data_IF_210909348800
#
_entry.id   IF_210909348800
#
_cell.length_a   1.000
_cell.length_b   1.000
_cell.length_c   1.000
_cell.angle_alpha   90.00
_cell.angle_beta   90.00
_cell.angle_gamma   90.00
#
_symmetry.space_group_name_H-M   'P 1'
#
loop_
_entity.id
_entity.type
_entity.pdbx_description
1 polymer ?
#
# COMPACT_ATOMS: atom_id res chain seq x y z
N UNK A 1 -15.24 3.73 -18.06
CA UNK A 1 -15.20 4.29 -17.69
C UNK A 1 -14.75 4.38 -16.52
N UNK A 2 -14.50 4.13 -15.79
CA UNK A 2 -14.30 4.25 -15.39
C UNK A 2 -13.66 5.20 -14.75
N UNK A 3 -13.30 5.68 -14.57
CA UNK A 3 -12.55 5.97 -13.77
C UNK A 3 -13.02 6.45 -13.31
N UNK A 4 -12.14 5.82 -12.52
CA UNK A 4 -11.96 6.26 -10.39
C UNK A 4 -11.81 7.26 -10.70
N UNK A 5 -12.86 7.97 -9.66
CA UNK A 5 -12.32 8.76 -9.23
C UNK A 5 -11.39 9.14 -8.19
N UNK A 6 -10.20 9.72 -8.03
CA UNK A 6 -9.30 9.64 -7.08
C UNK A 6 -9.60 9.58 -5.91
N UNK A 7 -11.07 10.11 -5.29
CA UNK A 7 -11.70 10.04 -4.23
C UNK A 7 -12.22 8.83 -3.85
N UNK A 8 -12.09 7.94 -4.68
CA UNK A 8 -12.72 6.64 -4.21
C UNK A 8 -11.60 5.96 -4.30
N UNK A 9 -10.42 6.02 -4.41
CA UNK A 9 -8.92 5.49 -3.79
C UNK A 9 -8.76 5.91 -3.00
N UNK A 10 -9.25 7.30 -2.55
CA UNK A 10 -8.72 7.86 -1.11
C UNK A 10 -9.19 7.04 -0.35
N UNK A 11 -10.41 6.71 -0.49
CA UNK A 11 -11.76 6.28 0.68
C UNK A 11 -11.35 4.47 0.76
N UNK A 12 -11.10 3.94 0.16
CA UNK A 12 -10.45 2.80 -0.24
C UNK A 12 -9.60 2.70 1.01
N UNK A 13 -8.33 3.63 0.43
CA UNK A 13 -7.25 3.20 1.97
C UNK A 13 -8.01 3.62 3.01
N UNK A 14 -8.01 4.91 3.45
CA UNK A 14 -8.94 5.46 4.64
C UNK A 14 -9.58 4.31 5.26
N UNK A 15 -10.61 3.41 4.48
CA UNK A 15 -11.35 3.07 5.55
C UNK A 15 -10.62 1.73 6.04
N UNK A 16 -9.56 1.35 5.89
CA UNK A 16 -8.71 0.50 6.50
C UNK A 16 -7.26 0.58 7.27
N UNK A 17 -7.27 0.99 8.23
CA UNK A 17 -6.34 0.99 9.18
C UNK A 17 -4.68 0.04 8.66
N UNK A 18 -5.28 -0.94 7.86
CA UNK A 18 -4.27 -1.95 7.67
C UNK A 18 -3.85 -1.43 6.35
N UNK A 19 -4.37 -0.69 5.41
CA UNK A 19 -4.19 -0.33 4.10
C UNK A 19 -3.30 0.98 4.61
N UNK A 20 -3.81 1.83 5.36
CA UNK A 20 -3.18 3.39 5.38
C UNK A 20 -1.79 2.97 6.14
N UNK A 21 -1.39 2.00 7.06
CA UNK A 21 -0.17 2.06 7.42
C UNK A 21 1.15 1.19 6.43
N UNK A 22 0.16 0.06 5.90
CA UNK A 22 0.74 -0.36 4.82
C UNK A 22 1.11 0.74 3.60
N UNK A 23 0.62 1.38 2.76
CA UNK A 23 0.74 2.52 1.88
C UNK A 23 1.54 3.71 2.15
N UNK A 24 1.54 4.06 3.76
CA UNK A 24 2.17 4.85 3.93
C UNK A 24 3.97 4.40 4.52
N UNK A 25 3.67 3.59 4.47
CA UNK A 25 5.43 2.47 4.52
C UNK A 25 5.73 2.39 3.08
N UNK A 26 5.12 2.29 2.38
CA UNK A 26 5.29 1.89 0.78
C UNK A 26 5.90 3.20 0.79
N UNK A 27 5.06 4.33 0.90
CA UNK A 27 5.53 5.69 0.24
C UNK A 27 7.14 6.34 0.76
N UNK A 28 7.52 5.35 1.48
CA UNK A 28 8.92 5.55 2.23
C UNK A 28 9.75 5.35 0.88
N UNK A 29 9.80 4.12 0.55
CA UNK A 29 10.18 3.36 -0.67
C UNK A 29 9.89 1.85 -0.43
N UNK A 30 10.26 0.61 -1.20
CA UNK A 30 10.12 -0.56 -1.55
C UNK A 30 10.72 -1.30 -0.01
N UNK A 31 9.30 -1.96 0.22
CA UNK A 31 10.08 -2.68 0.97
C UNK A 31 9.12 -4.59 1.05
N UNK A 32 9.55 -5.35 1.56
CA UNK A 32 8.71 -6.90 1.83
C UNK A 32 8.05 -6.83 3.05
N UNK A 33 6.94 -7.63 2.64
CA UNK A 33 5.42 -7.91 3.84
C UNK A 33 6.26 -7.33 5.22
N UNK A 34 7.22 -8.56 5.79
CA UNK A 34 8.08 -8.62 6.89
C UNK A 34 8.34 -7.38 7.38
N UNK A 35 9.00 -6.77 6.37
CA UNK A 35 9.93 -5.89 6.92
C UNK A 35 8.93 -4.56 7.28
N UNK A 36 7.28 -4.05 6.15
CA UNK A 36 6.32 -3.54 6.55
C UNK A 36 5.82 -3.93 8.24
N UNK A 37 5.72 -5.25 8.83
CA UNK A 37 5.46 -5.56 9.61
C UNK A 37 5.67 -5.69 11.08
N UNK A 38 7.31 -5.68 10.81
CA UNK A 38 8.19 -5.41 11.41
C UNK A 38 7.82 -3.72 11.75
N UNK A 39 7.93 -2.72 11.32
CA UNK A 39 8.06 -1.24 11.23
C UNK A 39 6.80 -1.18 11.69
N UNK A 40 5.31 -1.60 10.90
CA UNK A 40 4.18 -0.54 11.47
C UNK A 40 4.01 -1.39 13.09
N UNK A 41 4.09 -2.51 12.97
CA UNK A 41 3.81 -3.46 14.29
C UNK A 41 2.76 -4.30 14.23
N UNK A 42 2.35 -4.71 12.88
CA UNK A 42 0.97 -5.10 12.35
C UNK A 42 1.16 -6.36 12.26
N UNK A 43 0.34 -7.20 11.90
CA UNK A 43 0.81 -8.92 11.59
C UNK A 43 0.68 -8.72 10.65
N UNK A 44 1.93 -10.12 10.28
CA UNK A 44 2.20 -10.31 8.60
C UNK A 44 1.22 -10.60 7.81
N UNK A 45 0.42 -11.42 8.37
CA UNK A 45 -1.32 -11.61 7.66
C UNK A 45 -1.98 -10.40 7.22
N UNK A 46 -2.36 -9.45 8.67
CA UNK A 46 -2.70 -7.95 8.20
C UNK A 46 -2.07 -7.31 7.04
N UNK A 47 -1.10 -7.85 6.69
CA UNK A 47 0.35 -6.70 5.65
C UNK A 47 0.10 -7.16 4.59
N UNK A 48 -0.07 -8.68 4.32
CA UNK A 48 -0.19 -9.30 3.26
C UNK A 48 -1.38 -8.93 2.49
N UNK A 49 -2.74 -8.92 3.33
CA UNK A 49 -4.20 -8.92 2.54
C UNK A 49 -3.88 -7.31 2.24
N UNK A 50 -3.59 -6.43 3.14
CA UNK A 50 -3.80 -5.08 2.77
C UNK A 50 -2.65 -4.59 1.71
N UNK A 51 -1.33 -5.12 1.13
CA UNK A 51 -0.75 -5.30 -0.15
C UNK A 51 -1.72 -6.22 -0.93
N UNK A 52 -2.33 -7.35 -1.04
CA UNK A 52 -2.86 -7.89 -1.74
C UNK A 52 -3.92 -6.81 -2.78
N UNK A 53 -4.72 -6.45 -1.23
CA UNK A 53 -6.01 -5.32 -1.83
C UNK A 53 -5.65 -4.03 -2.41
N UNK A 54 -4.17 -3.30 -1.62
CA UNK A 54 -3.56 -2.08 -2.73
C UNK A 54 -3.22 -2.93 -3.74
N UNK A 55 -2.72 -3.60 -4.22
CA UNK A 55 -2.25 -4.47 -5.21
C UNK A 55 -3.43 -4.54 -6.43
N UNK A 56 -4.45 -4.77 -6.26
CA UNK A 56 -5.58 -4.77 -6.28
C UNK A 56 -6.40 -3.32 -6.87
N UNK A 57 -5.60 -2.58 -6.09
CA UNK A 57 -6.42 -1.11 -6.71
C UNK A 57 -5.28 -0.59 -7.68
N UNK A 58 -3.78 -1.13 -8.09
CA UNK A 58 -3.09 -0.91 -8.70
C UNK A 58 -2.93 0.42 -7.65
N UNK A 59 -2.28 0.55 -6.54
CA UNK A 59 -1.50 1.52 -5.82
C UNK A 59 -0.46 0.79 -5.51
N UNK A 60 -0.19 -0.52 -5.37
CA UNK A 60 1.12 -1.13 -5.08
C UNK A 60 1.55 -1.70 -5.84
N UNK A 61 2.52 -2.03 -6.49
CA UNK A 61 2.98 -3.18 -7.34
C UNK A 61 4.25 -4.29 -6.72
N UNK A 62 3.89 -5.49 -7.52
CA UNK A 62 5.11 -6.47 -6.85
C UNK A 62 6.26 -5.98 -7.74
N UNK A 63 7.41 -5.80 -6.77
CA UNK A 63 8.92 -5.26 -8.15
C UNK A 63 9.88 -6.45 -7.83
N UNK A 64 9.29 -7.66 -6.94
CA UNK A 64 10.34 -8.78 -7.23
C UNK A 64 9.76 -9.71 -6.67
N UNK A 65 9.52 -10.46 -8.13
CA UNK A 65 9.17 -11.93 -8.33
C UNK A 65 9.05 -12.64 -7.06
N UNK A 66 8.08 -13.57 -6.74
CA UNK A 66 7.88 -14.35 -5.46
C UNK A 66 8.64 -15.40 -5.75
N UNK A 67 9.24 -15.83 -7.13
CA UNK A 67 10.31 -17.12 -7.34
C UNK A 67 11.23 -16.81 -5.99
N UNK A 68 11.92 -15.76 -6.00
CA UNK A 68 12.74 -15.68 -4.37
C UNK A 68 12.48 -16.10 -3.29
N UNK A 69 13.35 -16.61 -3.17
CA UNK A 69 13.36 -16.81 -1.81
C UNK A 69 13.45 -16.08 -0.32
N UNK A 70 13.84 -15.15 -1.04
CA UNK A 70 14.02 -13.65 0.06
C UNK A 70 12.45 -13.25 0.20
N UNK A 71 12.07 -13.52 -0.51
CA UNK A 71 10.65 -12.69 -0.44
C UNK A 71 10.01 -11.81 -1.41
N UNK A 72 9.01 -11.43 -1.32
CA UNK A 72 8.47 -10.50 -2.91
C UNK A 72 8.87 -8.86 -2.01
N UNK A 73 9.20 -8.61 -3.17
CA UNK A 73 9.49 -6.66 -2.49
C UNK A 73 8.62 -5.74 -3.85
N UNK A 74 7.89 -5.22 -2.46
CA UNK A 74 6.60 -4.43 -3.14
C UNK A 74 6.70 -2.85 -3.39
N UNK A 75 6.60 -1.94 -3.74
CA UNK A 75 6.75 -0.30 -4.41
C UNK A 75 5.22 0.25 -4.67
N UNK A 76 5.50 1.45 -4.32
CA UNK A 76 3.94 2.28 -4.65
C UNK A 76 4.25 3.01 -6.18
N UNK A 77 3.04 2.57 -6.47
CA UNK A 77 2.93 2.78 -7.64
C UNK A 77 2.43 4.18 -7.93
N UNK A 78 2.91 5.32 -8.92
CA UNK A 78 2.67 6.56 -9.12
C UNK A 78 0.84 6.83 -9.04
N UNK A 79 0.46 6.49 -9.13
CA UNK A 79 -1.51 6.26 -8.97
C UNK A 79 -1.84 6.55 -7.28
N UNK A 80 -0.64 5.35 -6.52
CA UNK A 80 -0.27 5.09 -5.04
C UNK A 80 0.13 6.12 -4.56
N UNK A 81 1.15 6.82 -4.89
CA UNK A 81 1.56 8.13 -4.56
C UNK A 81 0.83 9.27 -4.17
N UNK A 82 -0.10 8.98 -5.69
CA UNK A 82 -0.56 10.44 -5.39
C UNK A 82 -1.95 10.12 -4.67
N UNK A 83 -2.39 9.00 -4.37
CA UNK A 83 -3.44 8.95 -3.25
C UNK A 83 -2.89 9.17 -1.60
N UNK A 84 -1.26 8.38 -1.85
CA UNK A 84 -1.01 8.92 -0.42
C UNK A 84 -0.92 10.76 -0.22
N UNK A 85 -0.70 11.13 -1.39
CA UNK A 85 -0.06 12.82 -0.92
C UNK A 85 -1.72 13.40 -0.90
N UNK A 86 -2.46 12.99 -1.54
CA UNK A 86 -3.91 13.47 -1.37
C UNK A 86 -4.05 13.14 0.74
N UNK A 87 -3.89 12.23 0.78
CA UNK A 87 -4.27 11.79 2.34
C UNK A 87 -3.47 12.87 3.49
N UNK A 88 -2.13 12.83 2.93
CA UNK A 88 -1.21 14.17 3.72
C UNK A 88 -1.83 15.16 3.89
N UNK A 89 -1.80 15.40 2.45
CA UNK A 89 -2.34 17.57 2.02
C UNK A 89 -3.45 17.69 2.93
N UNK A 90 -4.49 16.58 2.93
CA UNK A 90 -5.83 16.90 3.04
C UNK A 90 -6.20 16.42 5.18
N UNK A 91 -5.12 15.98 5.39
CA UNK A 91 -4.92 15.63 6.96
C UNK A 91 -5.91 14.85 7.19
N UNK A 92 -6.11 13.73 6.53
CA UNK A 92 -7.50 12.82 6.83
C UNK A 92 -6.93 11.64 8.17
N UNK A 93 -5.91 11.94 8.76
CA UNK A 93 -5.53 11.06 9.86
C UNK A 93 -5.04 11.48 10.79
#
# INVERSE_FOLDING_TARGET
MSNSDPWDDVSYVISSRYRVETLKRLAEGPATPSLIADETGLSIAHVSRALQELKEGDLVTLLVSEDRRKGRVYGITDPGQEVWNTIEAENML
#
